data_IF_202816224620
#
_entry.id   IF_202816224620
#
_cell.length_a   1.000
_cell.length_b   1.000
_cell.length_c   1.000
_cell.angle_alpha   90.00
_cell.angle_beta   90.00
_cell.angle_gamma   90.00
#
_symmetry.space_group_name_H-M   'P 1'
#
loop_
_entity.id
_entity.type
_entity.pdbx_description
1 polymer ?
#
# COMPACT_ATOMS: atom_id res chain seq x y z
N UNK A 1 -48.42 -2.38 28.76
CA UNK A 1 -47.22 -1.31 28.21
C UNK A 1 -46.98 -1.11 26.90
N UNK A 2 -47.93 -0.09 26.15
CA UNK A 2 -47.46 0.85 24.55
C UNK A 2 -47.24 -0.98 23.67
N UNK A 3 -48.11 -0.63 22.58
CA UNK A 3 -48.34 0.00 21.60
C UNK A 3 -47.53 -0.64 20.01
N UNK A 4 -48.01 -1.39 18.87
CA UNK A 4 -48.72 -0.91 17.79
C UNK A 4 -47.82 -0.26 16.99
N UNK A 5 -47.16 -0.97 15.41
CA UNK A 5 -47.67 -0.27 14.63
C UNK A 5 -46.94 -1.52 13.49
N UNK A 6 -47.19 -2.00 13.20
CA UNK A 6 -47.22 -2.79 11.20
C UNK A 6 -47.24 -0.98 10.47
N UNK A 7 -46.06 -0.84 9.77
CA UNK A 7 -46.47 0.50 8.80
C UNK A 7 -45.61 -0.74 7.61
N UNK A 8 -46.42 -1.46 7.08
CA UNK A 8 -46.09 -1.55 5.48
C UNK A 8 -45.76 -0.39 4.81
N UNK A 9 -44.97 -0.52 3.21
CA UNK A 9 -45.78 0.09 2.32
C UNK A 9 -45.38 1.87 2.12
N UNK A 10 -44.20 1.67 1.06
CA UNK A 10 -44.04 1.90 -0.17
C UNK A 10 -44.10 3.78 -0.11
N UNK A 11 -43.60 4.78 -0.32
CA UNK A 11 -43.23 5.61 -1.49
C UNK A 11 -41.57 5.48 -1.90
N UNK A 12 -41.30 5.12 -2.83
CA UNK A 12 -41.21 6.08 -4.08
C UNK A 12 -40.01 6.49 -4.36
N UNK A 13 -39.54 6.08 -6.02
CA UNK A 13 -38.11 6.31 -6.34
C UNK A 13 -38.11 7.72 -6.56
N UNK A 14 -36.39 8.23 -6.49
CA UNK A 14 -36.57 9.33 -7.88
C UNK A 14 -35.46 10.18 -6.84
N UNK A 15 -33.99 10.17 -6.86
CA UNK A 15 -33.08 11.29 -6.53
C UNK A 15 -31.90 11.09 -5.96
N UNK A 16 -30.86 11.46 -6.96
CA UNK A 16 -29.57 12.20 -6.59
C UNK A 16 -28.67 11.19 -6.30
N UNK A 17 -27.98 10.60 -7.20
CA UNK A 17 -26.33 10.89 -7.11
C UNK A 17 -25.66 11.02 -5.82
N UNK A 18 -24.55 9.67 -5.26
CA UNK A 18 -23.92 10.23 -4.78
C UNK A 18 -22.85 9.31 -4.76
N UNK A 19 -21.58 9.91 -5.40
CA UNK A 19 -19.96 9.82 -5.57
C UNK A 19 -19.34 8.33 -5.36
N UNK A 20 -18.59 8.39 -7.19
CA UNK A 20 -17.89 7.77 -6.91
C UNK A 20 -17.03 7.09 -5.72
N UNK A 21 -17.42 5.52 -6.03
CA UNK A 21 -16.17 5.20 -5.39
C UNK A 21 -14.86 5.01 -5.64
N UNK A 22 -14.28 5.86 -4.87
CA UNK A 22 -12.92 6.42 -4.61
C UNK A 22 -12.01 4.94 -4.53
N UNK A 23 -11.44 4.55 -5.56
CA UNK A 23 -10.48 3.17 -5.50
C UNK A 23 -9.85 3.74 -4.05
N UNK A 24 -9.63 2.64 -3.24
CA UNK A 24 -9.16 2.47 -2.15
C UNK A 24 -7.46 3.00 -1.95
N UNK A 25 -6.85 3.76 -2.00
CA UNK A 25 -5.44 4.35 -2.02
C UNK A 25 -4.99 3.31 -0.63
N UNK A 26 -4.76 1.93 -0.70
CA UNK A 26 -4.49 1.72 0.92
C UNK A 26 -3.00 1.95 1.56
N UNK A 27 -3.53 2.80 2.34
CA UNK A 27 -1.75 3.76 2.79
C UNK A 27 -1.05 2.40 3.98
N UNK A 28 -1.70 1.24 3.99
CA UNK A 28 -1.14 0.65 4.77
C UNK A 28 0.24 0.04 4.47
N UNK A 29 0.65 -0.21 3.50
CA UNK A 29 2.19 0.04 2.72
C UNK A 29 3.37 0.93 3.53
N UNK A 30 2.58 2.41 3.26
CA UNK A 30 3.21 3.11 3.57
C UNK A 30 3.77 3.42 5.14
N UNK A 31 3.41 2.76 5.94
CA UNK A 31 3.83 2.83 7.31
C UNK A 31 4.55 1.30 7.93
N UNK A 32 4.63 0.70 7.29
CA UNK A 32 5.33 -0.25 7.49
C UNK A 32 6.63 -0.29 7.97
N UNK A 33 7.60 -1.04 8.62
CA UNK A 33 9.30 -1.42 8.76
C UNK A 33 9.99 -1.40 7.67
N UNK A 34 9.33 -2.08 6.93
CA UNK A 34 9.96 -2.46 5.49
C UNK A 34 9.55 -1.56 4.61
N UNK A 35 8.93 -0.33 4.60
CA UNK A 35 8.71 0.48 3.73
C UNK A 35 9.79 2.04 4.05
N UNK A 36 9.75 2.11 5.51
CA UNK A 36 10.86 2.86 6.05
C UNK A 36 12.36 2.34 5.97
N UNK A 37 12.37 0.87 5.90
CA UNK A 37 13.70 0.67 5.32
C UNK A 37 14.16 0.80 3.74
N UNK A 38 13.22 1.05 3.02
CA UNK A 38 13.13 0.82 1.67
C UNK A 38 13.23 2.49 1.16
N UNK A 39 12.36 3.09 1.83
CA UNK A 39 12.63 4.94 1.68
C UNK A 39 14.32 5.34 2.35
N UNK A 40 15.29 4.55 3.28
CA UNK A 40 16.42 4.94 3.88
C UNK A 40 17.55 4.31 2.67
N UNK A 41 17.12 3.30 2.43
CA UNK A 41 17.83 2.58 0.91
C UNK A 41 18.01 3.47 -0.44
N UNK A 42 16.01 3.94 -0.64
CA UNK A 42 16.27 4.71 -1.97
C UNK A 42 16.97 6.03 -1.80
N UNK A 43 16.85 6.39 -0.79
CA UNK A 43 17.24 8.59 -0.31
C UNK A 43 18.60 7.69 -0.22
N UNK A 44 19.68 7.07 0.48
CA UNK A 44 21.04 6.69 0.34
C UNK A 44 21.26 6.30 -1.18
N UNK A 45 20.93 6.02 -1.93
CA UNK A 45 21.28 5.81 -4.19
C UNK A 45 20.23 7.04 -4.75
N UNK A 46 19.98 8.13 -4.03
CA UNK A 46 19.64 9.25 -4.49
C UNK A 46 18.86 8.78 -6.08
N UNK A 47 17.93 7.84 -5.61
CA UNK A 47 16.54 7.77 -6.45
C UNK A 47 15.48 8.56 -6.61
N UNK A 48 15.29 9.56 -7.79
CA UNK A 48 14.36 10.71 -8.20
C UNK A 48 13.02 10.07 -7.12
N UNK A 49 12.43 9.07 -7.00
CA UNK A 49 11.25 8.49 -6.60
C UNK A 49 11.26 7.61 -5.65
N UNK A 50 11.65 7.67 -4.04
CA UNK A 50 12.36 7.33 -3.40
C UNK A 50 11.16 6.23 -2.41
N UNK A 51 9.65 6.95 -2.89
CA UNK A 51 8.62 6.67 -2.19
C UNK A 51 7.98 5.35 -2.70
N UNK A 52 8.08 5.22 -4.49
CA UNK A 52 7.76 4.79 -5.42
C UNK A 52 8.80 3.55 -5.11
N UNK A 53 9.72 3.70 -4.67
CA UNK A 53 10.95 2.18 -4.72
C UNK A 53 10.78 1.78 -3.60
N UNK A 54 10.38 2.30 -2.29
CA UNK A 54 10.15 2.19 -1.13
C UNK A 54 8.54 1.26 -1.02
N UNK A 55 7.54 1.33 -1.55
CA UNK A 55 6.58 0.85 -1.92
C UNK A 55 6.64 -0.25 -2.33
N UNK A 56 7.35 -0.84 -3.76
CA UNK A 56 7.76 -1.39 -4.43
C UNK A 56 8.65 -2.25 -3.06
N UNK A 57 9.42 -2.28 -2.90
CA UNK A 57 10.42 -2.83 -1.47
C UNK A 57 9.63 -3.29 -0.47
N UNK A 58 8.72 -2.95 -0.49
CA UNK A 58 7.91 -3.23 1.11
C UNK A 58 7.06 -4.90 0.45
N UNK A 59 6.80 -4.56 -1.10
CA UNK A 59 5.80 -5.85 -1.58
C UNK A 59 6.30 -7.14 -1.38
N UNK A 60 8.03 -7.08 -1.80
CA UNK A 60 9.16 -7.45 -1.97
C UNK A 60 10.25 -7.93 -0.87
N UNK A 61 10.14 -7.34 0.08
CA UNK A 61 10.67 -7.39 1.33
C UNK A 61 10.49 -8.41 2.42
N UNK A 62 11.79 -9.17 2.75
CA UNK A 62 11.97 -10.24 3.43
C UNK A 62 12.87 -9.22 5.10
N UNK A 63 11.75 -10.26 6.13
CA UNK A 63 12.54 -9.66 7.32
C UNK A 63 13.81 -10.74 7.46
N UNK A 64 15.14 -10.51 7.49
CA UNK A 64 16.53 -11.04 7.79
C UNK A 64 16.85 -10.98 9.25
N UNK A 65 17.06 -12.75 9.44
CA UNK A 65 17.35 -12.37 10.86
C UNK A 65 19.41 -12.16 10.63
N UNK A 66 19.28 -10.81 10.35
CA UNK A 66 20.82 -10.93 10.81
C UNK A 66 21.86 -10.82 11.88
N UNK A 67 22.84 -11.66 12.12
CA UNK A 67 23.16 -11.93 13.47
C UNK A 67 23.39 -10.49 14.28
N UNK A 68 24.28 -9.63 13.66
CA UNK A 68 24.54 -8.48 14.30
C UNK A 68 23.38 -6.95 14.50
N UNK A 69 22.24 -6.82 13.61
CA UNK A 69 21.38 -6.06 13.16
C UNK A 69 20.12 -6.57 13.02
N UNK A 70 19.77 -6.68 14.15
CA UNK A 70 17.94 -6.82 14.69
C UNK A 70 17.26 -6.32 13.68
N UNK A 71 16.45 -7.20 12.94
CA UNK A 71 15.71 -6.10 12.14
C UNK A 71 15.85 -5.75 10.62
N UNK A 72 16.42 -6.83 10.32
CA UNK A 72 17.41 -6.19 9.10
C UNK A 72 16.42 -6.77 7.87
N UNK A 73 16.04 -5.31 6.78
CA UNK A 73 14.62 -5.93 5.87
C UNK A 73 15.88 -6.15 4.60
N UNK A 74 15.59 -6.94 3.91
CA UNK A 74 16.12 -6.78 1.96
C UNK A 74 14.82 -7.39 0.97
N UNK A 75 14.95 -6.95 0.36
CA UNK A 75 14.13 -7.39 -0.94
C UNK A 75 15.06 -8.49 -1.55
N UNK A 76 14.73 -9.70 -2.45
CA UNK A 76 15.81 -10.04 -3.43
C UNK A 76 15.69 -9.57 -4.11
N UNK A 77 17.24 -9.43 -4.90
CA UNK A 77 17.06 -8.80 -6.19
C UNK A 77 17.09 -9.58 -7.23
N UNK A 78 15.95 -10.35 -7.37
CA UNK A 78 14.99 -11.28 -8.57
C UNK A 78 14.65 -10.38 -9.79
N UNK A 79 14.18 -11.38 -10.81
CA UNK A 79 13.43 -10.26 -11.69
C UNK A 79 12.05 -9.76 -11.06
N UNK A 80 11.63 -10.54 -10.52
CA UNK A 80 10.18 -10.00 -9.99
C UNK A 80 10.39 -8.61 -9.44
N UNK A 81 11.16 -8.20 -8.42
CA UNK A 81 11.68 -7.36 -7.91
C UNK A 81 11.78 -6.16 -8.70
N UNK A 82 12.87 -6.38 -9.94
CA UNK A 82 13.44 -5.21 -10.89
C UNK A 82 12.65 -5.15 -11.86
N UNK A 83 11.85 -5.81 -12.41
CA UNK A 83 10.77 -5.58 -13.20
C UNK A 83 9.49 -4.91 -12.70
N UNK A 84 8.68 -5.29 -11.24
CA UNK A 84 8.41 -3.96 -11.05
C UNK A 84 8.62 -2.86 -10.65
N UNK A 85 10.05 -2.74 -10.41
CA UNK A 85 10.45 -1.50 -10.12
C UNK A 85 10.88 -0.36 -11.20
N UNK A 86 11.13 -1.11 -12.82
CA UNK A 86 11.22 -0.31 -13.61
C UNK A 86 9.47 -0.23 -14.65
N UNK A 87 8.35 -0.88 -14.06
CA UNK A 87 7.43 -0.98 -14.84
C UNK A 87 6.84 0.05 -13.53
N UNK A 88 6.76 0.04 -12.46
CA UNK A 88 6.21 1.25 -11.71
C UNK A 88 6.70 2.37 -11.39
N UNK A 89 8.09 2.69 -11.45
CA UNK A 89 8.84 3.38 -10.77
C UNK A 89 10.30 4.06 -11.62
N UNK A 90 10.71 3.44 -12.76
CA UNK A 90 11.10 3.75 -14.31
C UNK A 90 12.73 3.00 -13.50
N UNK A 91 13.28 2.45 -12.52
CA UNK A 91 14.13 2.41 -11.55
C UNK A 91 14.83 1.04 -12.25
N UNK A 92 15.92 1.41 -12.77
CA UNK A 92 17.08 0.17 -13.36
C UNK A 92 17.73 0.06 -12.38
N UNK A 93 17.71 -1.29 -12.09
CA UNK A 93 19.11 -1.41 -10.82
C UNK A 93 19.75 -3.20 -11.10
#
# INVERSE_FOLDING_TARGET
MRAELLADRRFAAAGLCVLMTMLSYSPALAQSPAYRAGLRIANSRHYEKPDCYARVFAIHARRSNHPEKRSHWSAPAGGAFKGELWSQCGISR
#
